data_IF_158304049822
#
_entry.id   IF_158304049822
#
_cell.length_a   1.000
_cell.length_b   1.000
_cell.length_c   1.000
_cell.angle_alpha   90.00
_cell.angle_beta   90.00
_cell.angle_gamma   90.00
#
_symmetry.space_group_name_H-M   'P 1'
#
loop_
_entity.id
_entity.type
_entity.pdbx_description
1 polymer ?
#
# COMPACT_ATOMS: atom_id res chain seq x y z
N UNK A 1 16.21 -26.21 5.13
CA UNK A 1 15.00 -25.26 5.44
C UNK A 1 15.49 -24.04 4.14
N UNK A 2 16.24 -23.85 3.71
CA UNK A 2 16.73 -22.71 2.90
C UNK A 2 16.27 -23.26 1.81
N UNK A 3 16.17 -24.12 0.42
CA UNK A 3 15.57 -24.19 0.21
C UNK A 3 13.95 -24.13 -0.34
N UNK A 4 13.19 -24.56 0.91
CA UNK A 4 12.19 -24.77 1.00
C UNK A 4 11.45 -22.96 1.06
N UNK A 5 11.79 -22.18 1.97
CA UNK A 5 11.96 -20.72 2.22
C UNK A 5 11.93 -20.15 0.86
N UNK A 6 13.14 -20.06 -0.19
CA UNK A 6 13.15 -20.10 -1.43
C UNK A 6 12.20 -20.73 -2.51
N UNK A 7 11.86 -21.42 -2.35
CA UNK A 7 10.58 -22.13 -3.12
C UNK A 7 9.48 -21.72 -2.93
N UNK A 8 8.71 -21.08 -1.66
CA UNK A 8 7.47 -20.39 -1.19
C UNK A 8 8.13 -19.01 -1.82
N UNK A 9 8.71 -18.46 -1.63
CA UNK A 9 8.89 -17.01 -1.77
C UNK A 9 9.03 -17.02 -3.55
N UNK A 10 9.54 -17.84 -4.05
CA UNK A 10 9.62 -17.58 -5.58
C UNK A 10 7.88 -18.22 -5.96
N UNK A 11 7.49 -18.70 -5.22
CA UNK A 11 5.95 -18.66 -5.69
C UNK A 11 5.07 -17.62 -5.15
N UNK A 12 5.32 -17.19 -4.25
CA UNK A 12 4.42 -15.97 -3.82
C UNK A 12 4.72 -15.10 -5.10
N UNK A 13 6.04 -14.27 -5.31
CA UNK A 13 6.17 -14.00 -5.99
C UNK A 13 5.72 -13.63 -7.90
N UNK A 14 5.46 -15.36 -8.44
CA UNK A 14 4.54 -15.24 -9.60
C UNK A 14 3.73 -14.96 -8.81
N UNK A 15 2.44 -15.76 -7.83
CA UNK A 15 1.05 -15.28 -7.45
C UNK A 15 0.81 -13.76 -7.09
N UNK A 16 1.48 -13.70 -5.86
CA UNK A 16 0.78 -12.65 -4.81
C UNK A 16 1.31 -11.35 -5.86
N UNK A 17 3.23 -11.41 -6.07
CA UNK A 17 3.58 -9.99 -6.78
C UNK A 17 3.75 -9.63 -7.78
N UNK A 18 2.53 -10.31 -8.75
CA UNK A 18 2.11 -10.05 -9.65
C UNK A 18 0.79 -8.93 -9.79
N UNK A 19 -0.32 -9.12 -8.84
CA UNK A 19 -1.28 -8.46 -8.56
C UNK A 19 -1.41 -6.83 -8.38
N UNK A 20 -2.58 -6.39 -9.12
CA UNK A 20 -2.31 -4.95 -9.13
C UNK A 20 -2.00 -4.67 -7.64
N UNK A 21 -1.62 -3.15 -7.75
CA UNK A 21 -1.26 -2.65 -5.98
C UNK A 21 -2.45 -1.80 -5.56
N UNK A 22 -2.66 -1.39 -6.40
CA UNK A 22 -4.24 -0.20 -6.40
C UNK A 22 -5.52 -0.52 -5.66
N UNK A 23 -5.51 -2.42 -6.05
CA UNK A 23 -6.94 -2.81 -5.30
C UNK A 23 -6.44 -3.14 -3.65
N UNK A 24 -5.39 -3.60 -3.43
CA UNK A 24 -4.74 -4.30 -2.35
C UNK A 24 -4.79 -3.31 -1.30
N UNK A 25 -4.34 -1.87 -1.76
CA UNK A 25 -3.69 -0.91 -0.94
C UNK A 25 -5.08 0.17 -0.69
N UNK A 26 -6.14 0.09 -1.39
CA UNK A 26 -7.15 0.93 -1.10
C UNK A 26 -8.21 -0.33 -0.09
N UNK A 27 -8.38 -1.49 -0.52
CA UNK A 27 -8.73 -2.35 0.72
C UNK A 27 -7.82 -2.45 1.76
N UNK A 28 -6.76 -2.00 2.13
CA UNK A 28 -6.17 -2.37 3.45
C UNK A 28 -6.41 -1.18 3.96
N UNK A 29 -6.50 0.51 3.35
CA UNK A 29 -6.32 1.45 4.02
C UNK A 29 -8.53 1.87 4.41
N UNK A 30 -9.04 0.99 3.43
CA UNK A 30 -10.68 1.33 3.64
C UNK A 30 -10.80 0.42 4.48
N UNK A 31 -10.33 -0.82 5.34
CA UNK A 31 -10.72 -1.71 6.57
C UNK A 31 -9.80 -0.83 7.47
N UNK A 32 -8.54 0.04 7.77
CA UNK A 32 -8.58 0.78 8.40
C UNK A 32 -9.39 1.69 9.26
N UNK A 33 -10.09 2.56 8.08
CA UNK A 33 -10.30 3.50 7.96
C UNK A 33 -11.99 3.39 8.76
N UNK A 34 -12.36 2.19 8.18
CA UNK A 34 -14.10 1.63 8.47
C UNK A 34 -13.74 1.14 9.92
N UNK A 35 -12.77 0.55 10.28
CA UNK A 35 -12.55 0.10 12.13
C UNK A 35 -12.30 1.52 12.65
N UNK A 36 -11.55 2.29 12.30
CA UNK A 36 -11.53 3.35 13.05
C UNK A 36 -12.89 4.09 13.02
N UNK A 37 -13.68 4.09 12.26
CA UNK A 37 -15.09 4.87 12.48
C UNK A 37 -16.04 4.18 12.93
N UNK A 38 -16.49 2.78 12.81
CA UNK A 38 -17.22 1.77 13.05
C UNK A 38 -17.34 1.41 14.48
N UNK A 39 -15.78 1.27 14.60
CA UNK A 39 -15.05 0.32 16.15
C UNK A 39 -14.90 1.22 16.92
N UNK A 40 -13.27 1.82 16.68
CA UNK A 40 -12.68 2.59 17.70
C UNK A 40 -11.66 3.14 17.20
N UNK A 41 -11.30 4.57 17.62
CA UNK A 41 -10.00 4.88 17.16
C UNK A 41 -9.00 4.13 17.39
N UNK A 42 -8.29 3.44 18.55
CA UNK A 42 -7.50 2.51 18.58
C UNK A 42 -7.77 1.34 17.82
N UNK A 43 -8.76 0.74 17.31
CA UNK A 43 -8.96 -0.54 16.60
C UNK A 43 -8.80 0.11 15.03
N UNK A 44 -8.61 1.34 14.36
CA UNK A 44 -8.23 1.93 13.22
C UNK A 44 -6.48 2.11 12.88
N UNK A 45 -6.46 2.38 14.16
CA UNK A 45 -4.67 2.60 14.49
C UNK A 45 -4.54 1.36 13.94
N UNK A 46 -4.60 0.01 14.98
CA UNK A 46 -4.63 -1.51 15.07
C UNK A 46 -4.28 -2.11 13.44
N UNK A 47 -5.75 -1.67 13.10
CA UNK A 47 -6.02 -1.98 11.01
C UNK A 47 -5.08 -1.32 10.70
N UNK A 48 -4.54 -0.12 10.79
CA UNK A 48 -3.33 1.10 9.87
C UNK A 48 -1.99 -0.40 9.83
N UNK A 49 -1.61 -0.64 11.60
CA UNK A 49 -0.12 -1.36 11.72
C UNK A 49 -0.59 -2.61 10.68
N UNK A 50 -1.48 -3.21 10.93
CA UNK A 50 -2.12 -4.44 9.93
C UNK A 50 -1.89 -4.23 8.58
N UNK A 51 -2.68 -3.26 7.75
CA UNK A 51 -2.61 -2.94 6.40
C UNK A 51 -1.04 -2.61 6.12
N UNK A 52 -0.63 -2.03 7.19
CA UNK A 52 1.22 -1.86 6.64
C UNK A 52 1.99 -2.68 6.42
N UNK A 53 1.73 -3.72 7.86
CA UNK A 53 2.32 -5.09 7.19
C UNK A 53 2.08 -5.97 6.05
N UNK A 54 0.76 -5.70 5.47
CA UNK A 54 0.15 -6.81 4.72
C UNK A 54 1.14 -5.74 3.32
N UNK A 55 0.79 -4.75 3.26
CA UNK A 55 1.89 -3.82 2.29
C UNK A 55 3.70 -4.24 1.98
N UNK A 56 3.54 -3.80 3.75
CA UNK A 56 5.29 -4.89 3.58
C UNK A 56 5.68 -5.83 2.67
N UNK A 57 4.85 -6.74 2.90
CA UNK A 57 4.88 -8.43 2.64
C UNK A 57 4.75 -8.15 1.10
N UNK A 58 3.59 -7.68 0.66
CA UNK A 58 3.40 -7.44 -0.68
C UNK A 58 4.77 -7.09 -1.58
N UNK A 59 5.14 -5.79 -0.75
CA UNK A 59 5.96 -5.10 -1.66
C UNK A 59 7.66 -6.12 -1.62
N UNK A 60 7.73 -6.67 -0.51
CA UNK A 60 8.76 -7.87 -0.75
C UNK A 60 8.47 -9.26 -1.39
N UNK A 61 7.45 -9.38 -1.91
CA UNK A 61 6.99 -10.50 -3.36
C UNK A 61 6.92 -10.04 -4.60
N UNK A 62 6.83 -8.21 -4.68
CA UNK A 62 6.43 -7.80 -5.67
C UNK A 62 8.09 -7.49 -6.66
N UNK A 63 7.53 -8.32 -7.77
CA UNK A 63 9.08 -8.45 -8.83
C UNK A 63 9.71 -7.40 -8.83
N UNK A 64 8.86 -6.35 -9.39
CA UNK A 64 9.46 -4.77 -9.93
C UNK A 64 8.51 -3.89 -9.44
N UNK A 65 9.00 -2.43 -9.51
CA UNK A 65 8.46 -1.48 -8.20
C UNK A 65 8.21 -1.59 -7.02
N UNK A 66 8.66 -2.05 -6.10
CA UNK A 66 8.49 -2.40 -5.04
C UNK A 66 8.80 -1.13 -4.04
N UNK A 67 10.14 -0.55 -4.02
CA UNK A 67 9.93 0.51 -3.53
C UNK A 67 9.46 1.52 -3.65
N UNK A 68 8.58 2.03 -5.23
CA UNK A 68 7.72 2.90 -5.67
C UNK A 68 6.62 2.74 -5.16
N UNK A 69 5.70 1.87 -5.24
CA UNK A 69 4.81 1.30 -4.68
C UNK A 69 4.89 1.49 -3.15
N UNK A 70 5.98 0.96 -2.45
CA UNK A 70 6.34 1.38 -1.00
C UNK A 70 6.14 2.74 -0.80
N UNK A 71 6.62 3.66 -1.44
CA UNK A 71 6.71 5.22 -0.92
C UNK A 71 5.61 5.48 -1.49
N UNK A 72 4.84 5.21 -2.57
CA UNK A 72 3.60 5.85 -2.46
C UNK A 72 2.29 5.38 -1.61
N UNK A 73 2.51 4.64 -0.81
CA UNK A 73 1.56 4.14 0.23
C UNK A 73 1.66 4.29 1.42
N UNK A 74 2.52 4.61 1.85
CA UNK A 74 3.55 5.47 2.42
C UNK A 74 3.12 7.13 2.64
N UNK A 75 2.84 7.52 1.57
CA UNK A 75 2.66 9.05 0.93
C UNK A 75 1.18 9.77 2.11
N UNK A 76 0.60 8.87 2.27
CA UNK A 76 -0.61 9.54 2.91
C UNK A 76 -0.40 9.61 4.22
N UNK A 77 0.28 8.13 5.28
CA UNK A 77 0.43 8.59 6.91
C UNK A 77 1.70 9.32 6.87
N UNK A 78 2.50 9.45 6.12
CA UNK A 78 3.86 10.40 6.25
C UNK A 78 3.40 12.06 6.08
N UNK A 79 3.08 11.92 5.00
CA UNK A 79 2.18 13.60 4.67
C UNK A 79 1.10 14.09 5.58
N UNK A 80 0.04 13.51 5.97
CA UNK A 80 -0.74 13.71 6.89
C UNK A 80 0.08 14.06 8.62
N UNK A 81 0.92 13.41 8.48
CA UNK A 81 1.77 13.28 10.32
C UNK A 81 2.87 15.18 9.85
N UNK A 82 3.20 15.62 8.69
CA UNK A 82 3.39 16.36 8.29
C UNK A 82 2.69 17.75 8.38
N UNK A 83 1.46 17.37 7.71
CA UNK A 83 0.70 18.36 7.40
C UNK A 83 -0.27 19.24 8.44
N UNK A 84 -0.57 18.04 9.25
CA UNK A 84 -1.45 18.03 10.72
C UNK A 84 -0.16 18.75 11.60
N UNK A 85 0.86 18.78 11.80
CA UNK A 85 1.69 19.42 12.64
C UNK A 85 2.50 20.91 12.01
N UNK A 86 1.85 21.47 10.95
CA UNK A 86 1.82 22.36 10.02
C UNK A 86 0.41 23.49 9.93
N UNK A 87 -0.11 22.92 9.70
CA UNK A 87 -1.86 23.51 9.86
C UNK A 87 -2.44 23.42 10.97
N UNK A 88 -1.62 22.67 11.93
CA UNK A 88 -2.41 22.73 13.29
C UNK A 88 -4.16 22.04 12.80
N UNK A 89 -4.09 21.14 12.23
CA UNK A 89 -5.35 20.07 11.82
C UNK A 89 -5.68 18.85 12.07
N UNK A 90 -6.51 17.70 12.02
CA UNK A 90 -6.17 16.96 12.27
C UNK A 90 -5.60 15.91 11.12
N UNK A 91 -5.03 14.85 11.97
CA UNK A 91 -4.17 14.12 11.12
C UNK A 91 -5.03 13.55 9.91
N UNK A 92 -6.52 12.99 10.27
CA UNK A 92 -7.25 12.35 9.16
C UNK A 92 -7.85 13.41 8.32
N UNK A 93 -8.16 14.58 8.54
CA UNK A 93 -8.65 15.99 7.61
C UNK A 93 -7.13 16.04 6.70
N UNK A 94 -5.86 16.30 7.33
CA UNK A 94 -4.56 16.43 6.06
C UNK A 94 -4.41 14.97 5.20
N UNK A 95 -4.82 13.49 5.62
CA UNK A 95 -4.95 12.26 5.02
C UNK A 95 -5.85 12.38 3.87
N UNK A 96 -7.46 12.52 4.15
CA UNK A 96 -8.04 12.72 3.23
C UNK A 96 -7.91 12.49 1.61
N UNK A 97 -7.43 14.25 1.42
CA UNK A 97 -7.29 14.41 0.18
C UNK A 97 -6.19 13.54 -0.99
N UNK A 98 -5.02 13.22 0.81
CA UNK A 98 -4.19 12.56 -0.28
C UNK A 98 -4.18 10.89 -0.48
N UNK A 99 -5.14 10.31 0.20
CA UNK A 99 -5.38 9.24 -0.26
C UNK A 99 -5.98 8.71 -2.33
N UNK A 100 -6.94 9.91 -2.78
CA UNK A 100 -6.96 9.52 -4.15
C UNK A 100 -5.61 10.10 -4.73
N UNK A 101 -5.29 10.86 -4.75
CA UNK A 101 -3.83 10.96 -4.95
C UNK A 101 -3.11 9.58 -4.96
N UNK A 102 -3.03 9.32 -3.93
CA UNK A 102 -2.34 7.82 -3.57
C UNK A 102 -2.57 6.84 -4.53
N UNK A 103 -4.03 6.67 -4.72
CA UNK A 103 -4.63 5.49 -5.24
C UNK A 103 -4.30 5.78 -7.12
N UNK A 104 -4.37 7.21 -7.28
CA UNK A 104 -4.60 7.64 -8.90
C UNK A 104 -2.99 7.15 -8.93
N UNK A 105 -1.48 7.85 -8.90
CA UNK A 105 -0.37 7.07 -8.61
C UNK A 105 -0.28 5.39 -8.66
N UNK A 106 -1.18 5.09 -7.71
CA UNK A 106 -1.05 3.50 -8.01
C UNK A 106 -1.88 2.48 -9.18
N UNK A 107 -2.70 3.57 -9.84
CA UNK A 107 -3.22 3.05 -10.69
C UNK A 107 -2.23 3.57 -12.28
N UNK A 108 -1.79 4.23 -11.63
CA UNK A 108 -0.74 4.41 -12.96
C UNK A 108 0.68 3.55 -12.92
N UNK A 109 1.16 3.46 -11.39
CA UNK A 109 2.26 2.33 -11.48
C UNK A 109 1.51 1.30 -11.94
N UNK A 110 0.80 0.62 -11.58
CA UNK A 110 -0.23 -0.81 -12.12
C UNK A 110 0.29 -0.75 -13.69
N UNK A 111 -0.21 0.38 -14.49
CA UNK A 111 -0.71 0.47 -16.10
C UNK A 111 1.14 0.50 -16.93
N UNK A 112 1.79 1.18 -15.92
CA UNK A 112 3.24 1.07 -16.33
C UNK A 112 3.63 -0.54 -15.81
N UNK A 113 4.09 -1.28 -14.84
CA UNK A 113 4.02 -2.42 -14.42
C UNK A 113 3.29 -3.73 -15.65
N UNK A 114 2.19 -3.36 -15.80
CA UNK A 114 1.63 -4.00 -16.99
C UNK A 114 1.96 -4.11 -18.44
N UNK A 115 2.33 -2.61 -19.20
CA UNK A 115 2.88 -2.12 -20.34
C UNK A 115 4.72 -2.75 -20.15
N UNK A 116 5.19 -2.88 -19.51
CA UNK A 116 6.60 -3.36 -19.26
C UNK A 116 6.67 -4.91 -19.04
N UNK A 117 5.54 -5.47 -18.76
CA UNK A 117 5.21 -6.75 -19.09
C UNK A 117 5.06 -7.18 -20.24
N UNK A 118 4.09 -6.60 -21.09
CA UNK A 118 3.72 -7.05 -22.07
C UNK A 118 4.92 -6.81 -23.73
N UNK A 119 5.91 -6.24 -23.13
CA UNK A 119 7.18 -6.32 -24.35
C UNK A 119 6.44 -5.63 -24.96
N UNK A 120 8.00 -5.06 -25.92
CA UNK A 120 8.06 -4.51 -27.49
C UNK A 120 7.27 -6.00 -28.22
N UNK A 121 6.23 -5.69 -29.19
CA UNK A 121 5.86 -6.56 -29.49
C UNK A 121 6.87 -7.07 -31.09
#
# INVERSE_FOLDING_TARGET
MLDAARRLYAHGQRTVGTLPSMPLVACSFGLAIACGLLISEAAGESAAFVALAVIVFYCALRPSGRWTVFAISALPVAGSAIAADVLDVSRAAAALPLIPVMLLALANQDREDRARRAGPA
#
